data_IF_419771909112
#
_entry.id   IF_419771909112
#
_cell.length_a   1.000
_cell.length_b   1.000
_cell.length_c   1.000
_cell.angle_alpha   90.00
_cell.angle_beta   90.00
_cell.angle_gamma   90.00
#
_symmetry.space_group_name_H-M   'P 1'
#
loop_
_entity.id
_entity.type
_entity.pdbx_description
1 polymer ?
#
# COMPACT_ATOMS: atom_id res chain seq x y z
N UNK A 1 -3.31 -24.89 23.13
CA UNK A 1 -3.93 -23.70 22.99
C UNK A 1 -4.13 -23.81 21.26
N UNK A 2 -3.56 -24.37 20.21
CA UNK A 2 -4.27 -24.63 18.74
C UNK A 2 -3.99 -26.14 18.89
N UNK A 3 -4.99 -26.70 18.27
CA UNK A 3 -4.86 -28.24 17.15
C UNK A 3 -5.31 -27.76 15.85
N UNK A 4 -4.26 -28.16 14.73
CA UNK A 4 -4.94 -27.93 14.11
C UNK A 4 -4.53 -30.00 12.81
N UNK A 5 -5.61 -30.36 12.41
CA UNK A 5 -5.80 -31.67 12.07
C UNK A 5 -6.52 -31.84 10.17
N UNK A 6 -5.10 -32.27 9.32
CA UNK A 6 -5.62 -32.26 7.92
C UNK A 6 -5.55 -30.61 7.31
N UNK A 7 -5.27 -29.76 7.83
CA UNK A 7 -5.57 -28.19 7.17
C UNK A 7 -5.05 -28.19 6.52
N UNK A 8 -6.13 -27.85 5.33
CA UNK A 8 -5.78 -27.83 3.71
C UNK A 8 -6.43 -26.08 3.04
N UNK A 9 -5.51 -25.70 2.56
CA UNK A 9 -5.89 -24.35 2.07
C UNK A 9 -5.82 -24.16 0.08
N UNK A 10 -7.03 -24.42 -0.98
CA UNK A 10 -6.64 -24.12 -2.01
C UNK A 10 -7.14 -23.05 -2.62
N UNK A 11 -6.43 -22.40 -4.26
CA UNK A 11 -6.89 -21.44 -4.76
C UNK A 11 -7.13 -21.74 -6.12
N UNK A 12 -8.40 -21.97 -6.46
CA UNK A 12 -8.28 -22.95 -7.12
C UNK A 12 -7.25 -24.04 -7.56
N UNK A 13 -6.47 -24.17 -8.24
CA UNK A 13 -5.62 -25.42 -8.45
C UNK A 13 -4.75 -25.41 -7.59
N UNK A 14 -4.28 -24.59 -7.59
CA UNK A 14 -2.98 -24.06 -6.41
C UNK A 14 -3.00 -24.41 -5.01
N UNK A 15 -2.77 -25.79 -4.49
CA UNK A 15 -2.60 -26.20 -3.01
C UNK A 15 -1.68 -25.25 -2.44
N UNK A 16 -2.23 -23.95 -1.95
CA UNK A 16 -0.90 -23.06 -0.75
C UNK A 16 -0.82 -24.11 0.77
N UNK A 17 -1.27 -24.59 0.91
CA UNK A 17 -1.46 -25.06 2.56
C UNK A 17 -1.90 -26.72 2.18
N UNK A 18 -1.16 -27.98 2.34
CA UNK A 18 -1.26 -29.56 2.25
C UNK A 18 -1.38 -30.31 3.38
N UNK A 19 -2.67 -30.21 3.85
CA UNK A 19 -2.62 -31.39 5.65
C UNK A 19 -2.35 -31.36 6.41
N UNK A 20 -1.92 -30.27 6.78
CA UNK A 20 -1.32 -29.73 7.85
C UNK A 20 -1.68 -30.22 8.97
N UNK A 21 -0.42 -30.77 9.79
CA UNK A 21 -1.25 -31.35 11.50
C UNK A 21 -0.16 -30.93 11.97
N UNK A 22 -0.89 -30.25 13.40
CA UNK A 22 0.33 -29.62 14.40
C UNK A 22 -1.12 -29.16 15.88
N UNK A 23 0.20 -29.47 17.08
CA UNK A 23 -0.59 -28.79 18.12
C UNK A 23 0.10 -27.91 18.72
N UNK A 24 -0.13 -26.88 19.90
CA UNK A 24 0.48 -25.92 20.51
C UNK A 24 0.46 -25.72 21.52
N UNK A 25 0.93 -26.08 22.61
CA UNK A 25 0.71 -25.61 24.34
C UNK A 25 0.68 -24.55 24.34
N UNK A 26 -0.27 -24.57 25.90
CA UNK A 26 -0.84 -23.47 26.69
C UNK A 26 0.72 -22.82 26.79
N UNK A 27 1.30 -21.58 26.89
CA UNK A 27 2.27 -20.89 27.29
C UNK A 27 3.50 -21.07 26.43
N UNK A 28 3.67 -21.71 25.47
CA UNK A 28 4.44 -22.63 24.51
C UNK A 28 4.67 -21.45 23.62
N UNK A 29 6.24 -21.32 22.85
CA UNK A 29 6.67 -20.48 21.73
C UNK A 29 7.00 -21.53 20.57
N UNK A 30 5.97 -21.33 19.73
CA UNK A 30 6.02 -22.50 18.70
C UNK A 30 6.09 -21.38 17.52
N UNK A 31 7.27 -22.04 16.36
CA UNK A 31 7.56 -21.15 15.39
C UNK A 31 7.35 -22.22 14.15
N UNK A 32 6.90 -21.55 12.89
CA UNK A 32 7.00 -22.05 12.21
C UNK A 32 8.21 -21.75 10.57
N UNK A 33 9.18 -22.31 10.81
CA UNK A 33 10.23 -22.55 10.02
C UNK A 33 10.11 -22.55 8.43
N UNK A 34 10.54 -21.92 7.64
CA UNK A 34 10.05 -22.30 6.37
C UNK A 34 10.32 -21.00 5.20
N UNK A 35 10.86 -21.45 3.98
CA UNK A 35 11.03 -19.79 2.77
C UNK A 35 9.24 -19.38 2.87
N UNK A 36 10.10 -17.95 2.07
CA UNK A 36 8.76 -17.15 1.75
C UNK A 36 8.16 -17.96 0.81
N UNK A 37 6.63 -17.95 0.73
CA UNK A 37 5.78 -18.74 0.08
C UNK A 37 5.52 -19.88 0.28
N UNK A 38 5.77 -20.32 1.28
CA UNK A 38 5.44 -22.36 1.68
C UNK A 38 4.33 -22.46 1.94
N UNK A 39 3.56 -21.34 2.96
CA UNK A 39 2.36 -21.64 3.30
C UNK A 39 2.20 -20.90 5.03
N UNK A 40 2.80 -20.16 5.82
CA UNK A 40 2.96 -19.61 7.01
C UNK A 40 1.92 -18.59 7.12
N UNK A 41 1.96 -17.72 6.68
CA UNK A 41 0.92 -16.76 6.62
C UNK A 41 -0.25 -16.97 6.28
N UNK A 42 -0.51 -18.09 5.31
CA UNK A 42 -1.82 -18.86 5.04
C UNK A 42 -2.33 -19.83 5.78
N UNK A 43 -1.81 -20.59 6.66
CA UNK A 43 -2.31 -20.78 7.82
C UNK A 43 -2.38 -20.49 9.15
N UNK A 44 -1.49 -19.19 8.96
CA UNK A 44 -2.34 -18.27 10.27
C UNK A 44 -3.08 -18.02 10.37
N UNK A 45 -3.41 -17.25 8.60
CA UNK A 45 -4.98 -16.58 8.70
C UNK A 45 -6.04 -17.56 9.08
N UNK A 46 -6.30 -18.73 8.59
CA UNK A 46 -7.04 -19.91 8.68
C UNK A 46 -6.60 -20.25 10.61
N UNK A 47 -5.86 -20.35 11.31
CA UNK A 47 -6.50 -20.40 12.58
C UNK A 47 -6.84 -18.85 13.21
N UNK A 48 -6.52 -18.02 12.50
CA UNK A 48 -7.44 -16.31 12.80
C UNK A 48 -9.11 -16.54 12.55
N UNK A 49 -9.09 -17.04 11.87
CA UNK A 49 -10.34 -17.54 11.46
C UNK A 49 -10.49 -16.26 10.13
N UNK A 50 -9.74 -15.30 10.00
CA UNK A 50 -9.70 -14.37 8.64
C UNK A 50 -9.95 -15.17 6.99
N UNK A 51 -9.19 -16.25 7.13
CA UNK A 51 -9.28 -17.11 5.82
C UNK A 51 -9.89 -18.49 5.76
N UNK A 52 -11.27 -18.69 5.64
CA UNK A 52 -11.69 -20.13 5.83
C UNK A 52 -10.80 -21.58 5.26
N UNK A 53 -10.59 -22.58 5.98
CA UNK A 53 -9.55 -23.64 5.56
C UNK A 53 -11.10 -24.43 4.33
N UNK A 54 -10.30 -24.90 3.32
CA UNK A 54 -10.68 -25.53 2.09
C UNK A 54 -11.67 -27.34 2.70
N UNK A 55 -10.42 -27.58 3.59
CA UNK A 55 -10.57 -29.10 4.06
C UNK A 55 -9.72 -28.84 5.53
N UNK A 56 -10.19 -30.04 6.31
CA UNK A 56 -9.56 -29.91 7.56
C UNK A 56 -10.40 -29.24 8.89
N UNK A 57 -9.89 -29.01 9.68
CA UNK A 57 -10.30 -28.62 11.07
C UNK A 57 -9.18 -28.00 11.94
N UNK A 58 -9.36 -27.02 12.84
CA UNK A 58 -8.94 -25.75 13.62
C UNK A 58 -9.49 -25.58 14.99
N UNK A 59 -8.79 -25.95 15.68
CA UNK A 59 -9.47 -25.27 16.86
C UNK A 59 -8.32 -24.09 17.41
N UNK A 60 -8.97 -23.61 18.20
CA UNK A 60 -8.55 -22.19 19.62
C UNK A 60 -9.31 -22.56 20.62
N UNK A 61 -8.20 -22.91 21.53
CA UNK A 61 -8.74 -23.04 23.07
C UNK A 61 -9.59 -24.24 23.25
N UNK A 62 -9.35 -25.33 22.45
CA UNK A 62 -10.35 -26.29 22.44
C UNK A 62 -11.74 -26.04 21.85
N UNK A 63 -12.26 -24.79 21.22
CA UNK A 63 -13.25 -24.41 20.41
C UNK A 63 -12.58 -24.55 18.83
N UNK A 64 -13.76 -25.03 18.09
CA UNK A 64 -13.50 -24.84 16.29
C UNK A 64 -13.38 -23.25 16.07
N UNK A 65 -12.40 -23.38 15.46
CA UNK A 65 -12.24 -22.08 14.71
C UNK A 65 -13.70 -21.88 13.88
N UNK A 66 -14.27 -21.12 14.41
CA UNK A 66 -15.43 -20.00 13.33
C UNK A 66 -15.04 -18.51 13.50
N UNK A 67 -14.95 -17.93 11.51
CA UNK A 67 -14.84 -16.64 11.27
C UNK A 67 -15.87 -15.51 12.32
N UNK A 68 -17.06 -16.24 12.66
CA UNK A 68 -18.46 -15.33 13.35
C UNK A 68 -17.75 -14.94 14.55
N UNK A 69 -17.34 -16.10 15.06
CA UNK A 69 -16.78 -16.11 16.79
C UNK A 69 -15.72 -15.23 17.07
N UNK A 70 -16.17 -13.82 17.50
CA UNK A 70 -15.76 -12.60 17.71
C UNK A 70 -15.16 -12.93 18.93
N UNK A 71 -15.35 -13.63 20.01
CA UNK A 71 -15.39 -13.91 21.70
C UNK A 71 -14.34 -14.68 21.55
N UNK A 72 -13.94 -15.84 20.70
CA UNK A 72 -12.69 -16.69 20.85
C UNK A 72 -11.31 -15.57 19.75
N UNK A 73 -11.62 -14.78 18.80
CA UNK A 73 -10.80 -13.64 18.30
C UNK A 73 -10.44 -12.67 19.07
N UNK A 74 -10.89 -12.02 20.66
CA UNK A 74 -10.17 -11.56 20.85
C UNK A 74 -9.21 -11.84 22.40
N UNK A 75 -9.40 -12.94 22.21
CA UNK A 75 -8.40 -13.85 22.91
C UNK A 75 -7.48 -13.87 22.17
N UNK A 76 -7.12 -13.69 21.15
CA UNK A 76 -6.28 -13.79 20.40
C UNK A 76 -4.98 -12.41 19.86
N UNK A 77 -4.20 -11.93 20.29
CA UNK A 77 -3.37 -10.92 19.19
C UNK A 77 -2.86 -11.40 18.03
N UNK A 78 -2.90 -10.43 17.25
CA UNK A 78 -2.54 -11.02 15.87
C UNK A 78 -1.58 -9.77 15.42
N UNK A 79 -0.34 -10.01 14.86
CA UNK A 79 1.14 -9.22 14.22
C UNK A 79 0.60 -9.45 12.96
N UNK A 80 0.34 -8.74 11.64
CA UNK A 80 1.10 -9.31 9.87
C UNK A 80 2.04 -8.81 10.20
N UNK A 81 2.92 -9.53 8.68
CA UNK A 81 4.37 -8.85 8.11
C UNK A 81 4.48 -7.74 7.75
N UNK A 82 3.46 -6.77 7.12
CA UNK A 82 3.16 -6.05 6.84
C UNK A 82 2.86 -4.73 8.34
N UNK A 83 3.34 -3.78 8.33
CA UNK A 83 2.71 -2.48 9.55
C UNK A 83 1.74 -2.17 8.93
N UNK A 84 0.85 -2.80 9.98
CA UNK A 84 -0.63 -2.41 9.88
C UNK A 84 -1.28 -1.19 10.55
N UNK A 85 -0.83 -0.68 11.61
CA UNK A 85 -1.71 0.54 12.29
C UNK A 85 -1.19 1.72 10.98
N UNK A 86 -2.39 2.59 12.18
CA UNK A 86 -2.79 4.32 10.98
C UNK A 86 -1.37 4.76 11.50
N UNK A 87 -0.41 5.43 10.39
CA UNK A 87 0.73 5.96 10.35
C UNK A 87 -0.12 7.51 10.63
N UNK A 88 -0.94 8.08 10.41
CA UNK A 88 -1.88 9.37 10.77
C UNK A 88 -2.27 9.83 12.40
N UNK A 89 -1.84 8.35 12.93
CA UNK A 89 -1.95 8.55 14.54
C UNK A 89 -0.43 8.32 14.99
N UNK A 90 -0.74 8.96 16.05
CA UNK A 90 0.76 8.80 17.20
C UNK A 90 0.24 7.79 17.72
N UNK A 91 1.78 6.88 18.48
CA UNK A 91 1.72 5.97 18.84
C UNK A 91 0.70 5.63 20.06
N UNK A 92 0.42 6.98 20.80
CA UNK A 92 -0.26 6.95 21.88
C UNK A 92 -1.62 7.08 20.96
N UNK A 93 -2.12 7.37 20.54
CA UNK A 93 -3.67 7.24 19.47
C UNK A 93 -3.80 6.07 19.09
N UNK A 94 -2.68 5.38 18.71
CA UNK A 94 -2.66 4.19 17.99
C UNK A 94 -3.14 2.97 19.18
N UNK A 95 -2.65 3.16 20.55
CA UNK A 95 -2.91 2.13 21.77
C UNK A 95 -4.13 2.90 21.91
N UNK A 96 -4.97 3.73 21.86
CA UNK A 96 -6.19 4.27 22.59
C UNK A 96 -7.37 3.57 21.67
N UNK A 97 -6.98 3.67 20.50
CA UNK A 97 -7.72 3.30 19.25
C UNK A 97 -8.10 1.68 19.38
N UNK A 98 -7.07 0.99 19.54
CA UNK A 98 -7.00 -0.55 19.78
C UNK A 98 -7.90 -0.93 21.02
N UNK A 99 -7.26 -0.30 22.45
CA UNK A 99 -8.03 -0.16 23.35
C UNK A 99 -9.70 -0.12 23.46
N UNK A 100 -10.30 1.03 22.57
CA UNK A 100 -11.42 1.16 22.82
C UNK A 100 -11.58 0.03 21.53
N UNK A 101 -11.27 -0.24 20.77
CA UNK A 101 -11.63 -1.47 19.46
C UNK A 101 -11.49 -2.74 20.20
N UNK A 102 -11.24 -3.32 21.78
CA UNK A 102 -11.10 -4.31 22.16
C UNK A 102 -11.71 -4.28 23.28
N UNK A 103 -12.66 -3.16 23.39
CA UNK A 103 -14.12 -2.95 24.43
C UNK A 103 -13.10 -2.72 25.96
N UNK A 104 -11.67 -1.83 25.92
CA UNK A 104 -11.42 -1.84 27.43
C UNK A 104 -12.43 -0.82 27.95
N UNK A 105 -12.65 -0.50 29.23
CA UNK A 105 -13.41 -0.01 29.63
C UNK A 105 -12.62 1.63 29.69
N UNK A 106 -12.78 2.63 29.27
CA UNK A 106 -12.41 4.13 29.38
C UNK A 106 -11.61 4.90 30.41
N UNK A 107 -11.97 4.17 31.81
CA UNK A 107 -11.50 4.75 32.56
C UNK A 107 -10.12 4.01 32.84
N UNK A 108 -9.85 3.01 32.36
CA UNK A 108 -8.82 1.60 32.44
C UNK A 108 -8.14 2.11 31.61
N UNK A 109 -8.10 2.35 30.23
CA UNK A 109 -7.50 3.00 29.05
C UNK A 109 -5.92 3.94 29.40
N UNK A 110 -6.58 4.83 30.17
CA UNK A 110 -4.80 5.35 30.28
C UNK A 110 -4.07 4.57 31.32
N UNK A 111 -4.71 4.18 32.64
CA UNK A 111 -3.58 2.92 32.95
C UNK A 111 -2.98 1.96 32.15
N UNK A 112 -4.00 1.56 31.04
CA UNK A 112 -3.15 0.41 30.64
C UNK A 112 -2.24 0.67 29.52
N UNK A 113 -2.52 2.34 28.82
CA UNK A 113 -1.72 2.68 27.59
C UNK A 113 -0.24 3.01 28.53
N UNK A 114 -0.09 3.72 29.87
CA UNK A 114 1.20 3.73 30.46
C UNK A 114 1.62 2.13 31.08
N UNK A 115 0.95 1.55 31.40
CA UNK A 115 1.86 0.12 31.60
C UNK A 115 2.16 -0.35 30.56
N UNK A 116 1.38 -0.09 29.59
CA UNK A 116 1.97 -1.03 27.98
C UNK A 116 3.40 -0.16 27.62
N UNK A 117 3.38 1.27 27.42
CA UNK A 117 4.60 2.38 27.08
C UNK A 117 5.46 1.56 27.80
N UNK A 118 5.49 1.50 28.69
CA UNK A 118 6.92 1.42 30.03
C UNK A 118 7.34 0.39 29.56
N UNK A 119 6.43 -1.01 29.54
CA UNK A 119 6.75 -2.43 29.20
C UNK A 119 7.54 -2.34 27.94
N UNK A 120 6.74 -1.44 26.98
CA UNK A 120 7.25 -2.10 25.37
C UNK A 120 8.69 -0.61 25.26
N UNK A 121 8.82 -0.01 26.09
CA UNK A 121 9.94 1.04 26.00
C UNK A 121 9.34 2.43 25.37
N UNK A 122 8.07 2.87 25.35
CA UNK A 122 7.38 3.39 24.02
C UNK A 122 6.79 5.08 24.74
N UNK A 123 7.29 5.37 25.98
CA UNK A 123 7.15 6.18 27.06
C UNK A 123 8.17 7.99 25.94
N UNK A 124 9.06 7.43 25.55
CA UNK A 124 9.46 8.57 24.93
C UNK A 124 9.30 9.28 23.61
N UNK A 125 8.37 8.12 22.55
CA UNK A 125 8.03 8.02 21.05
C UNK A 125 6.05 8.13 21.33
N UNK A 126 5.57 8.51 22.63
CA UNK A 126 4.24 8.18 22.59
C UNK A 126 3.48 9.28 22.04
N UNK A 127 4.18 10.55 21.55
CA UNK A 127 3.57 11.52 20.31
C UNK A 127 4.05 11.66 19.25
N UNK A 128 4.83 10.86 18.30
CA UNK A 128 5.53 10.57 17.32
C UNK A 128 4.37 9.95 16.27
N UNK A 129 4.84 10.00 15.30
CA UNK A 129 3.76 9.42 14.39
C UNK A 129 4.75 8.05 14.17
N UNK A 130 4.03 6.68 13.81
CA UNK A 130 5.14 6.01 12.99
C UNK A 130 5.63 5.80 12.25
N UNK A 131 5.32 6.73 11.12
CA UNK A 131 6.20 6.74 10.31
C UNK A 131 7.73 7.27 10.03
N UNK A 132 7.60 8.23 10.95
CA UNK A 132 9.19 8.66 11.83
C UNK A 132 9.80 7.71 11.99
N UNK A 133 9.30 6.57 13.16
CA UNK A 133 10.35 5.88 13.97
C UNK A 133 11.11 4.78 13.10
N UNK A 134 11.99 4.58 13.76
CA UNK A 134 12.60 3.62 13.26
C UNK A 134 12.00 1.90 13.54
N UNK A 135 12.45 1.04 12.06
CA UNK A 135 11.59 -0.10 12.38
C UNK A 135 11.30 -1.07 13.61
N UNK A 136 12.74 -1.38 14.03
CA UNK A 136 12.55 -1.71 15.56
C UNK A 136 11.75 -1.12 16.43
N UNK A 137 11.20 0.08 16.41
CA UNK A 137 9.98 0.64 17.60
C UNK A 137 8.82 0.62 17.09
N UNK A 138 8.65 0.59 15.57
CA UNK A 138 7.47 0.23 15.01
C UNK A 138 6.89 -1.02 15.20
N UNK A 139 8.12 -2.53 15.08
CA UNK A 139 7.68 -3.58 15.39
C UNK A 139 7.35 -3.66 17.20
N UNK A 140 7.77 -2.89 18.05
CA UNK A 140 7.21 -3.00 19.38
C UNK A 140 6.24 -2.58 19.94
N UNK A 141 5.88 -1.30 18.65
CA UNK A 141 4.37 -0.76 18.79
C UNK A 141 3.40 -1.40 18.38
N UNK A 142 3.67 -2.37 17.64
CA UNK A 142 2.78 -3.79 16.55
C UNK A 142 2.65 -4.56 17.57
N UNK A 143 3.83 -5.41 18.56
CA UNK A 143 3.31 -6.50 19.40
C UNK A 143 2.86 -5.91 20.43
N UNK A 144 2.99 -4.24 21.27
CA UNK A 144 2.33 -3.85 22.43
C UNK A 144 0.35 -3.41 21.87
N UNK A 145 0.03 -3.10 20.57
CA UNK A 145 -1.03 -3.21 20.40
C UNK A 145 -1.87 -4.22 20.38
N UNK A 146 -1.01 -5.53 19.92
CA UNK A 146 -1.41 -6.97 19.71
C UNK A 146 -1.29 -7.77 21.23
N UNK A 147 -0.89 -6.72 22.29
CA UNK A 147 -1.28 -7.05 23.46
C UNK A 147 -2.28 -6.80 24.03
N UNK A 148 -2.50 -5.24 23.78
CA UNK A 148 -3.08 -4.03 24.96
C UNK A 148 -4.52 -4.84 25.62
N UNK A 149 -5.12 -5.97 24.78
CA UNK A 149 -6.04 -6.40 26.02
C UNK A 149 -6.04 -7.07 26.15
N UNK A 150 -4.67 -8.42 26.79
CA UNK A 150 -4.31 -8.76 27.46
C UNK A 150 -4.97 -10.53 26.73
N UNK A 151 -4.29 -10.91 25.33
CA UNK A 151 -4.59 -11.93 25.09
C UNK A 151 -3.67 -12.82 25.60
N UNK A 152 -4.67 -14.59 25.15
CA UNK A 152 -4.19 -15.58 25.68
C UNK A 152 -3.25 -16.43 24.65
N UNK A 153 -3.10 -15.48 23.52
CA UNK A 153 -2.45 -15.99 22.62
C UNK A 153 -1.87 -15.14 21.74
N UNK A 154 -0.74 -14.71 21.25
CA UNK A 154 -0.30 -14.29 20.32
C UNK A 154 0.17 -15.00 18.87
N UNK A 155 -0.28 -14.45 17.61
CA UNK A 155 -0.01 -14.56 16.14
C UNK A 155 1.25 -13.91 15.61
N UNK A 156 2.43 -14.00 15.27
CA UNK A 156 2.96 -13.35 14.88
C UNK A 156 3.37 -13.66 13.59
N UNK A 157 2.92 -12.83 12.25
CA UNK A 157 4.01 -13.23 11.19
C UNK A 157 5.16 -12.52 10.84
N UNK A 158 6.64 -13.11 10.25
CA UNK A 158 7.45 -12.42 10.70
C UNK A 158 7.88 -11.12 11.19
N UNK A 159 7.66 -11.10 12.44
CA UNK A 159 7.57 -9.85 13.16
C UNK A 159 8.80 -9.38 13.25
N UNK A 160 10.11 -9.79 12.87
CA UNK A 160 10.82 -9.05 12.66
C UNK A 160 12.04 -8.92 12.05
N UNK A 161 10.96 -8.91 10.88
CA UNK A 161 11.76 -9.38 9.20
C UNK A 161 12.40 -7.77 8.96
N UNK A 162 13.71 -7.47 8.58
CA UNK A 162 14.18 -6.34 8.20
C UNK A 162 14.63 -5.81 9.34
N UNK A 163 14.12 -6.31 10.94
CA UNK A 163 14.82 -5.71 11.94
C UNK A 163 16.33 -5.96 11.88
N UNK A 164 17.33 -4.21 12.82
CA UNK A 164 18.48 -4.90 13.11
C UNK A 164 18.51 -5.75 14.28
N UNK A 165 20.00 -6.33 14.04
CA UNK A 165 20.23 -7.47 15.21
C UNK A 165 20.07 -6.66 16.80
N UNK A 166 20.15 -5.97 17.03
CA UNK A 166 19.68 -5.05 18.66
C UNK A 166 18.39 -5.41 18.68
N UNK A 167 17.76 -4.39 18.23
CA UNK A 167 16.16 -4.16 18.30
C UNK A 167 15.33 -5.87 18.21
N UNK A 168 16.14 -6.50 17.30
CA UNK A 168 15.32 -7.92 17.02
C UNK A 168 15.72 -8.67 18.66
N UNK A 169 16.94 -8.78 18.94
CA UNK A 169 17.30 -9.60 20.55
C UNK A 169 16.20 -8.85 21.60
N UNK A 170 16.13 -7.33 21.53
CA UNK A 170 15.05 -6.81 22.39
C UNK A 170 13.71 -6.96 22.41
N UNK A 171 13.08 -7.40 20.98
CA UNK A 171 11.67 -7.38 20.37
C UNK A 171 11.59 -9.80 21.61
N UNK A 172 12.79 -10.03 21.19
CA UNK A 172 12.75 -11.58 21.54
C UNK A 172 12.66 -11.69 23.10
N UNK A 173 13.46 -10.69 23.37
CA UNK A 173 13.35 -10.77 24.92
C UNK A 173 11.75 -10.45 25.36
N UNK A 174 10.84 -9.75 24.89
CA UNK A 174 9.53 -9.37 25.47
C UNK A 174 8.95 -10.16 24.84
N UNK A 175 9.16 -10.78 23.64
CA UNK A 175 8.11 -12.32 23.13
C UNK A 175 8.54 -13.34 24.99
N UNK A 176 9.77 -13.53 25.17
CA UNK A 176 10.33 -14.54 25.98
C UNK A 176 9.40 -13.90 27.56
N UNK A 177 9.43 -12.82 27.83
CA UNK A 177 8.67 -12.68 28.90
C UNK A 177 7.37 -12.57 29.04
N UNK A 178 6.63 -12.27 27.72
CA UNK A 178 5.26 -12.51 27.85
C UNK A 178 4.51 -13.63 27.94
N UNK A 179 5.21 -14.74 27.49
CA UNK A 179 4.95 -16.33 27.18
C UNK A 179 5.59 -16.93 28.77
N UNK A 180 6.59 -16.12 29.23
CA UNK A 180 7.19 -16.95 31.10
C UNK A 180 6.13 -16.64 31.79
N UNK A 181 6.43 -14.86 31.92
CA UNK A 181 5.72 -14.64 32.83
C UNK A 181 3.93 -14.11 33.08
N UNK A 182 3.60 -13.72 31.79
CA UNK A 182 2.09 -13.92 31.51
C UNK A 182 1.41 -15.17 30.83
N UNK A 183 1.83 -16.59 30.80
CA UNK A 183 1.67 -17.45 30.17
C UNK A 183 0.97 -17.26 28.63
N UNK A 184 1.60 -16.27 28.03
CA UNK A 184 1.01 -16.08 26.71
C UNK A 184 1.42 -17.18 25.80
N UNK A 185 0.63 -17.60 25.16
CA UNK A 185 0.90 -18.96 23.89
C UNK A 185 1.21 -18.06 22.85
N UNK A 186 2.73 -18.28 22.22
CA UNK A 186 3.10 -17.82 20.86
C UNK A 186 3.35 -18.71 19.86
N UNK A 187 2.62 -18.08 18.63
CA UNK A 187 2.84 -18.80 17.70
C UNK A 187 3.61 -17.62 16.62
N UNK A 188 4.32 -17.88 15.94
CA UNK A 188 5.58 -17.07 14.97
C UNK A 188 5.82 -17.84 13.62
N UNK A 189 5.79 -17.10 12.64
CA UNK A 189 6.28 -17.25 11.51
C UNK A 189 7.70 -16.85 11.57
N UNK A 190 8.90 -17.46 10.95
CA UNK A 190 9.98 -17.32 10.72
C UNK A 190 10.65 -17.56 9.32
N UNK A 191 11.70 -17.38 8.82
CA UNK A 191 12.48 -17.78 7.97
C UNK A 191 14.49 -17.70 8.39
N UNK A 192 14.08 -17.34 9.81
CA UNK A 192 15.79 -17.26 10.24
C UNK A 192 15.50 -18.10 10.96
N UNK A 193 17.01 -19.05 11.07
CA UNK A 193 16.96 -20.17 11.83
C UNK A 193 17.28 -19.43 13.50
N UNK A 194 18.47 -18.51 13.46
CA UNK A 194 18.83 -18.31 14.95
C UNK A 194 17.51 -18.11 15.89
N UNK A 195 16.36 -17.40 14.72
CA UNK A 195 14.87 -17.55 15.88
C UNK A 195 14.16 -18.64 15.89
N UNK A 196 14.66 -19.73 14.82
CA UNK A 196 13.72 -20.79 15.33
C UNK A 196 14.15 -21.74 16.28
N UNK A 197 15.60 -21.61 16.77
CA UNK A 197 16.69 -21.74 17.90
C UNK A 197 15.92 -21.53 19.39
N UNK A 198 15.44 -20.47 19.23
CA UNK A 198 14.46 -19.76 20.25
C UNK A 198 13.56 -19.92 21.00
N UNK A 199 12.75 -21.14 20.05
CA UNK A 199 11.11 -21.52 19.96
C UNK A 199 11.28 -22.55 21.13
N UNK A 200 10.47 -23.08 21.87
CA UNK A 200 10.50 -24.37 22.66
C UNK A 200 10.20 -25.27 21.23
N UNK A 201 9.32 -25.38 20.34
CA UNK A 201 8.92 -26.21 19.75
C UNK A 201 9.07 -25.63 17.98
N UNK A 202 9.40 -26.32 16.89
CA UNK A 202 9.14 -26.06 15.77
C UNK A 202 8.66 -26.74 14.78
N UNK A 203 7.87 -26.26 13.52
CA UNK A 203 8.00 -26.99 12.53
C UNK A 203 8.22 -26.79 11.03
N UNK A 204 8.70 -27.17 10.62
CA UNK A 204 9.66 -26.98 9.75
C UNK A 204 8.39 -26.98 8.25
N UNK A 205 8.26 -26.74 7.60
CA UNK A 205 7.45 -25.94 6.64
C UNK A 205 8.06 -25.89 5.09
N UNK A 206 7.49 -26.73 4.06
CA UNK A 206 8.03 -26.62 2.63
C UNK A 206 6.56 -26.91 1.80
N UNK A 207 6.56 -25.86 0.63
CA UNK A 207 5.52 -26.21 -0.61
C UNK A 207 3.94 -26.62 0.36
N UNK A 208 3.37 -25.52 1.00
CA UNK A 208 2.26 -26.38 1.99
C UNK A 208 2.72 -26.91 2.54
N UNK A 209 3.44 -27.99 2.93
CA UNK A 209 3.76 -28.76 3.91
C UNK A 209 4.42 -28.80 5.25
N UNK A 210 3.84 -29.92 5.87
CA UNK A 210 5.37 -29.86 7.36
C UNK A 210 5.95 -31.19 6.96
N UNK A 211 7.24 -30.91 6.82
CA UNK A 211 7.92 -32.07 6.92
C UNK A 211 8.62 -32.52 8.18
N UNK A 212 8.55 -31.93 9.48
CA UNK A 212 8.97 -32.50 10.85
C UNK A 212 8.59 -31.37 11.73
N UNK A 213 8.67 -31.83 12.80
CA UNK A 213 7.70 -30.85 14.35
C UNK A 213 8.29 -31.43 15.14
N UNK A 214 9.12 -30.58 16.50
CA UNK A 214 10.10 -30.91 17.62
C UNK A 214 10.48 -29.65 18.09
N UNK A 215 11.44 -30.27 19.01
CA UNK A 215 12.10 -29.03 19.61
C UNK A 215 13.21 -29.32 18.61
N UNK A 216 14.06 -27.71 18.65
CA UNK A 216 15.10 -27.51 17.25
C UNK A 216 16.47 -28.33 18.02
N UNK A 217 16.39 -28.58 18.91
CA UNK A 217 17.72 -29.86 19.32
C UNK A 217 17.17 -30.95 18.96
N UNK A 218 15.62 -31.68 19.60
CA UNK A 218 15.51 -32.82 18.47
C UNK A 218 15.09 -33.15 17.52
N UNK A 219 14.99 -32.11 16.44
CA UNK A 219 15.25 -32.32 14.69
C UNK A 219 16.32 -32.17 14.45
N UNK A 220 17.44 -31.48 15.29
CA UNK A 220 18.96 -31.92 14.98
C UNK A 220 19.23 -33.30 15.22
N UNK A 221 18.93 -33.72 16.37
CA UNK A 221 19.60 -34.89 16.83
C UNK A 221 18.85 -36.45 15.53
N UNK A 222 17.77 -36.47 15.21
CA UNK A 222 16.99 -36.78 14.26
C UNK A 222 17.63 -36.96 13.06
N UNK A 223 18.54 -36.03 12.56
CA UNK A 223 18.95 -35.93 11.49
C UNK A 223 20.23 -36.41 11.05
N UNK A 224 21.08 -36.01 13.12
CA UNK A 224 21.99 -36.40 13.08
C UNK A 224 23.00 -35.05 12.22
N UNK A 225 22.78 -34.33 12.30
CA UNK A 225 23.42 -33.00 11.79
C UNK A 225 23.82 -31.78 12.99
N UNK A 226 24.77 -31.30 12.29
CA UNK A 226 25.64 -30.24 13.66
C UNK A 226 24.77 -29.20 13.48
N UNK A 227 23.94 -28.94 12.68
CA UNK A 227 23.12 -27.29 13.58
C UNK A 227 21.43 -27.87 12.60
N UNK A 228 20.62 -26.44 13.47
CA UNK A 228 19.12 -26.83 12.49
C UNK A 228 19.07 -26.52 11.14
N UNK A 229 20.14 -25.56 10.63
CA UNK A 229 20.41 -25.56 9.30
C UNK A 229 20.41 -26.29 8.44
N UNK A 230 21.34 -27.75 8.73
CA UNK A 230 21.53 -28.24 7.86
C UNK A 230 20.77 -29.63 8.17
N UNK A 231 20.40 -29.90 9.32
CA UNK A 231 19.00 -30.42 9.42
C UNK A 231 17.67 -30.16 8.78
N UNK A 232 17.46 -29.49 8.52
CA UNK A 232 16.72 -28.33 7.76
C UNK A 232 16.73 -28.89 5.75
N UNK A 233 17.73 -28.54 5.77
CA UNK A 233 18.57 -28.33 3.84
C UNK A 233 18.27 -30.25 3.90
N UNK A 234 18.70 -30.79 4.60
CA UNK A 234 18.49 -32.57 5.06
C UNK A 234 17.22 -32.76 4.20
N UNK A 235 15.94 -32.38 5.27
CA UNK A 235 14.40 -32.45 4.79
C UNK A 235 14.09 -31.91 3.56
N UNK A 236 14.53 -30.64 3.68
CA UNK A 236 14.42 -30.03 1.90
C UNK A 236 14.85 -30.83 0.83
N UNK A 237 15.89 -31.57 0.92
CA UNK A 237 16.58 -32.49 -0.14
C UNK A 237 15.48 -33.59 -0.74
N UNK A 238 15.41 -34.23 1.11
CA UNK A 238 14.38 -35.24 0.82
C UNK A 238 13.22 -35.24 0.16
N UNK A 239 12.39 -34.35 0.68
CA UNK A 239 11.34 -33.52 0.07
C UNK A 239 10.99 -33.71 -1.66
N UNK A 240 12.48 -33.01 -1.52
CA UNK A 240 12.70 -32.40 -3.38
C UNK A 240 12.76 -34.32 -4.22
N UNK A 241 13.26 -34.71 -3.76
CA UNK A 241 13.73 -36.40 -4.42
C UNK A 241 12.28 -36.84 -4.14
N UNK A 242 11.28 -37.04 -3.21
CA UNK A 242 10.29 -37.42 -3.26
C UNK A 242 9.25 -36.79 -4.12
N UNK A 243 9.46 -35.92 -4.91
CA UNK A 243 8.73 -35.23 -5.59
C UNK A 243 9.29 -34.93 -7.24
N UNK A 244 10.12 -35.55 -7.72
CA UNK A 244 10.58 -35.94 -8.77
C UNK A 244 9.96 -37.52 -9.39
N UNK A 245 9.13 -37.07 -10.69
CA UNK A 245 8.53 -38.67 -11.14
C UNK A 245 9.69 -39.76 -11.42
N UNK A 246 9.85 -41.00 -11.30
CA UNK A 246 10.67 -42.05 -11.56
C UNK A 246 11.14 -41.68 -13.07
N UNK A 247 11.08 -41.10 -13.53
CA UNK A 247 11.40 -41.28 -15.31
C UNK A 247 12.28 -39.91 -15.77
N UNK A 248 12.65 -39.17 -14.89
CA UNK A 248 13.71 -37.88 -15.20
C UNK A 248 14.83 -38.59 -15.73
N UNK A 249 15.32 -39.22 -16.24
CA UNK A 249 16.93 -39.45 -16.61
C UNK A 249 17.67 -38.24 -16.71
N UNK A 250 18.75 -37.57 -16.23
CA UNK A 250 19.62 -36.70 -15.70
C UNK A 250 19.94 -35.84 -17.10
N UNK A 251 18.69 -35.10 -17.61
CA UNK A 251 19.16 -33.96 -18.03
C UNK A 251 20.05 -32.92 -17.21
N UNK A 252 21.67 -33.18 -16.97
CA UNK A 252 22.58 -32.03 -16.48
C UNK A 252 21.95 -30.71 -16.52
N UNK A 253 21.46 -30.13 -15.65
CA UNK A 253 21.31 -28.43 -15.41
C UNK A 253 22.32 -28.16 -15.84
N UNK A 254 22.72 -27.15 -16.99
CA UNK A 254 23.93 -26.63 -16.92
C UNK A 254 24.36 -25.81 -15.97
N UNK A 255 25.47 -26.15 -14.97
CA UNK A 255 25.84 -24.98 -14.40
C UNK A 255 26.29 -23.58 -14.48
N UNK A 256 24.85 -22.89 -13.80
CA UNK A 256 24.63 -21.31 -14.09
C UNK A 256 26.51 -20.65 -13.94
N UNK A 257 26.92 -20.92 -15.07
CA UNK A 257 28.50 -19.82 -14.85
C UNK A 257 27.76 -18.35 -14.63
N UNK A 258 28.25 -17.95 -13.75
CA UNK A 258 27.90 -16.64 -13.31
C UNK A 258 28.59 -15.60 -14.74
N UNK A 259 28.59 -15.66 -15.85
CA UNK A 259 28.38 -15.07 -16.62
C UNK A 259 28.72 -13.12 -16.44
N UNK A 260 29.63 -12.62 -15.65
CA UNK A 260 29.97 -11.54 -16.12
C UNK A 260 28.96 -10.42 -16.97
N UNK A 261 28.17 -9.68 -16.12
CA UNK A 261 27.30 -9.06 -16.98
C UNK A 261 27.81 -8.30 -18.50
N UNK A 262 27.26 -9.26 -19.37
CA UNK A 262 28.10 -8.00 -20.62
C UNK A 262 26.72 -7.24 -20.85
N UNK A 263 27.40 -6.10 -20.89
CA UNK A 263 26.26 -4.83 -21.15
C UNK A 263 26.17 -5.03 -22.61
N UNK A 264 24.23 -5.60 -22.11
CA UNK A 264 23.08 -5.69 -22.93
C UNK A 264 22.97 -4.44 -23.33
N UNK A 265 22.71 -4.28 -24.52
CA UNK A 265 22.44 -2.40 -25.06
C UNK A 265 21.29 -2.10 -24.88
N UNK A 266 20.57 -1.10 -24.14
CA UNK A 266 19.63 -0.30 -23.33
C UNK A 266 18.79 0.03 -24.76
N UNK A 267 18.25 -0.94 -25.14
CA UNK A 267 17.08 -0.26 -26.37
C UNK A 267 16.46 0.39 -25.77
N UNK A 268 16.48 1.53 -26.05
CA UNK A 268 15.51 2.84 -25.61
C UNK A 268 14.22 2.79 -25.85
N UNK A 269 13.63 2.19 -26.34
CA UNK A 269 12.22 1.40 -27.04
C UNK A 269 11.64 0.36 -26.93
N UNK A 270 11.19 0.08 -26.51
CA UNK A 270 10.17 -1.38 -26.85
C UNK A 270 8.90 -1.73 -26.67
N UNK A 271 8.42 -1.65 -27.65
CA UNK A 271 6.86 -1.97 -27.83
C UNK A 271 6.40 -3.27 -27.25
N UNK A 272 6.83 -4.17 -26.53
CA UNK A 272 6.36 -5.34 -25.97
C UNK A 272 6.37 -4.59 -24.32
N UNK A 273 7.45 -3.64 -24.15
CA UNK A 273 7.06 -3.49 -22.62
C UNK A 273 6.10 -2.32 -22.60
N UNK A 274 5.89 -1.69 -23.77
CA UNK A 274 4.86 -0.40 -23.27
C UNK A 274 3.27 -1.71 -23.26
N UNK A 275 3.25 -2.37 -24.11
CA UNK A 275 2.08 -3.16 -24.02
C UNK A 275 2.10 -3.70 -22.92
N UNK A 276 3.13 -4.08 -22.14
CA UNK A 276 2.87 -5.16 -20.41
C UNK A 276 2.62 -4.07 -20.06
N UNK A 277 2.77 -2.86 -19.77
CA UNK A 277 2.52 -1.96 -18.68
C UNK A 277 1.17 -1.08 -19.09
N UNK A 278 1.19 -1.00 -20.06
CA UNK A 278 -0.63 -0.63 -20.54
C UNK A 278 -1.61 -1.78 -20.66
N UNK A 279 -1.24 -3.04 -20.27
CA UNK A 279 -2.29 -3.86 -19.88
C UNK A 279 -2.08 -4.21 -18.41
N UNK A 280 -1.46 -3.34 -17.65
CA UNK A 280 -1.27 -3.64 -16.17
C UNK A 280 -2.18 -2.37 -15.48
N UNK A 281 -1.98 -1.60 -16.60
CA UNK A 281 -2.60 -0.06 -16.42
C UNK A 281 -4.42 -0.45 -16.47
N UNK A 282 -4.63 -1.13 -17.75
CA UNK A 282 -5.79 -1.83 -17.86
C UNK A 282 -6.75 -2.56 -17.01
N UNK A 283 -5.97 -3.48 -17.08
CA UNK A 283 -6.24 -5.31 -15.14
C UNK A 283 -6.33 -3.88 -13.82
N UNK A 284 -5.41 -3.25 -13.69
CA UNK A 284 -5.94 -2.26 -12.40
C UNK A 284 -6.80 -1.55 -12.32
N UNK A 285 -6.81 -0.41 -13.59
CA UNK A 285 -8.12 0.07 -13.95
C UNK A 285 -9.34 -0.61 -13.52
N UNK A 286 -9.61 -1.93 -14.35
CA UNK A 286 -10.82 -3.05 -14.48
C UNK A 286 -11.20 -3.40 -12.85
N UNK A 287 -9.82 -3.70 -12.43
CA UNK A 287 -10.17 -3.59 -10.60
C UNK A 287 -10.63 -3.23 -9.73
N UNK A 288 -10.56 -1.19 -10.11
CA UNK A 288 -10.51 -0.54 -9.05
C UNK A 288 -12.16 0.36 -10.06
N UNK A 289 -13.53 0.14 -9.61
CA UNK A 289 -14.68 0.81 -10.20
C UNK A 289 -14.36 1.92 -9.65
N UNK A 290 -14.17 2.65 -8.73
CA UNK A 290 -13.76 4.19 -7.91
C UNK A 290 -12.81 4.89 -9.00
N UNK A 291 -11.65 4.14 -8.99
CA UNK A 291 -10.72 4.65 -9.93
C UNK A 291 -10.80 5.13 -11.95
N UNK A 292 -11.61 3.90 -12.10
CA UNK A 292 -12.21 3.81 -13.09
C UNK A 292 -13.29 4.53 -13.64
N UNK A 293 -14.41 4.83 -12.95
CA UNK A 293 -15.50 6.14 -12.76
C UNK A 293 -14.91 7.41 -13.23
N UNK A 294 -13.74 7.54 -12.13
CA UNK A 294 -12.95 8.60 -12.12
C UNK A 294 -12.46 9.15 -13.50
N UNK A 295 -11.92 8.32 -13.77
CA UNK A 295 -11.32 8.16 -15.07
C UNK A 295 -11.94 8.90 -16.00
N UNK A 296 -12.79 7.77 -16.53
CA UNK A 296 -13.69 8.23 -17.57
C UNK A 296 -14.78 9.61 -17.56
N UNK A 297 -15.35 9.52 -16.19
CA UNK A 297 -16.48 10.43 -15.95
C UNK A 297 -15.83 12.10 -16.08
N UNK A 298 -14.55 11.75 -15.11
CA UNK A 298 -13.71 13.24 -14.41
C UNK A 298 -13.73 13.56 -16.10
N UNK A 299 -12.87 12.83 -17.52
CA UNK A 299 -11.98 13.39 -18.77
C UNK A 299 -12.80 13.66 -19.50
N UNK A 300 -14.44 13.37 -19.35
CA UNK A 300 -15.80 13.54 -20.30
C UNK A 300 -16.41 14.53 -19.83
N UNK A 301 -16.36 15.04 -18.46
CA UNK A 301 -17.01 16.33 -17.94
C UNK A 301 -16.17 17.58 -17.43
N UNK A 302 -14.65 17.16 -18.00
CA UNK A 302 -13.64 17.95 -18.72
C UNK A 302 -13.21 18.50 -19.41
N UNK A 303 -13.81 17.50 -20.75
CA UNK A 303 -14.07 17.89 -22.08
C UNK A 303 -15.14 18.85 -21.96
N UNK A 304 -16.25 18.37 -21.75
CA UNK A 304 -17.92 19.01 -21.88
C UNK A 304 -17.47 20.28 -20.97
N UNK A 305 -16.67 20.96 -20.30
CA UNK A 305 -16.51 22.48 -19.36
C UNK A 305 -15.43 23.06 -20.38
N UNK A 306 -15.17 22.15 -21.11
CA UNK A 306 -13.65 23.09 -22.08
C UNK A 306 -14.31 23.51 -23.41
N UNK A 307 -15.17 22.33 -23.62
CA UNK A 307 -15.87 22.74 -25.12
C UNK A 307 -17.02 23.64 -24.87
N UNK A 308 -17.64 23.81 -24.00
CA UNK A 308 -18.73 24.60 -23.65
C UNK A 308 -18.79 25.34 -22.80
N UNK A 309 -18.20 25.68 -21.56
CA UNK A 309 -17.63 26.42 -20.67
C UNK A 309 -16.73 27.52 -21.18
N UNK A 310 -15.70 27.51 -22.01
CA UNK A 310 -14.44 28.45 -22.39
C UNK A 310 -15.17 28.53 -23.53
N UNK A 311 -15.96 29.59 -23.97
CA UNK A 311 -15.55 30.06 -25.44
C UNK A 311 -14.90 30.94 -25.56
N UNK A 312 -14.06 31.26 -26.60
CA UNK A 312 -12.62 31.50 -27.47
C UNK A 312 -13.52 33.06 -27.63
N UNK A 313 -14.37 32.89 -28.29
CA UNK A 313 -15.03 34.22 -28.65
C UNK A 313 -14.85 35.46 -28.01
N UNK A 314 -14.80 36.15 -28.00
CA UNK A 314 -14.43 37.54 -27.31
C UNK A 314 -15.79 38.21 -27.83
N UNK A 315 -17.14 38.30 -27.20
CA UNK A 315 -18.11 38.99 -27.92
C UNK A 315 -17.90 40.32 -27.34
N UNK A 316 -18.95 41.65 -27.72
CA UNK A 316 -19.17 43.06 -27.02
C UNK A 316 -18.17 43.67 -26.28
N UNK A 317 -16.89 43.41 -27.57
CA UNK A 317 -15.71 44.44 -27.00
C UNK A 317 -16.73 45.87 -27.69
N UNK A 318 -16.52 46.98 -26.10
CA UNK A 318 -16.79 48.29 -26.62
C UNK A 318 -15.55 49.16 -26.97
N UNK A 319 -15.97 49.46 -28.33
CA UNK A 319 -15.13 50.55 -29.01
C UNK A 319 -15.59 51.69 -29.51
N UNK A 320 -14.63 52.78 -29.66
CA UNK A 320 -15.10 54.36 -29.91
C UNK A 320 -13.66 54.49 -30.62
N UNK A 321 -13.92 55.42 -32.19
CA UNK A 321 -13.61 55.92 -32.47
C UNK A 321 -12.75 57.90 -32.83
N UNK A 322 -11.82 57.51 -32.52
CA UNK A 322 -11.11 58.82 -33.14
C UNK A 322 -10.72 59.02 -34.18
N UNK A 323 -12.27 59.72 -34.59
CA UNK A 323 -11.97 60.27 -36.26
C UNK A 323 -11.19 61.33 -36.34
N UNK A 324 -9.94 62.19 -37.04
CA UNK A 324 -9.35 62.87 -37.77
C UNK A 324 -9.30 63.20 -38.95
N UNK A 325 -9.65 62.61 -40.10
CA UNK A 325 -10.25 62.80 -41.30
C UNK A 325 -11.49 63.20 -41.53
N UNK A 326 -12.40 63.07 -40.73
CA UNK A 326 -13.86 63.26 -41.11
C UNK A 326 -14.70 63.60 -42.36
N UNK A 327 -14.21 61.97 -43.08
CA UNK A 327 -14.63 62.33 -44.46
C UNK A 327 -15.76 60.89 -44.51
N UNK A 328 -16.48 60.65 -45.77
CA UNK A 328 -17.13 59.62 -46.24
C UNK A 328 -16.58 58.69 -46.21
N UNK A 329 -15.35 58.52 -46.66
CA UNK A 329 -14.78 57.17 -46.34
C UNK A 329 -14.52 56.50 -44.84
N UNK A 330 -13.65 57.42 -43.96
CA UNK A 330 -13.39 57.27 -42.69
C UNK A 330 -15.12 56.49 -41.81
N UNK A 331 -15.84 57.44 -42.22
CA UNK A 331 -17.14 57.62 -41.50
C UNK A 331 -17.71 55.48 -41.89
N UNK A 332 -17.43 55.32 -43.54
CA UNK A 332 -18.10 54.49 -43.91
C UNK A 332 -17.14 53.23 -42.68
N UNK A 333 -15.61 53.30 -42.98
CA UNK A 333 -15.37 52.55 -42.27
C UNK A 333 -15.48 52.37 -40.51
N UNK A 334 -15.67 53.60 -39.94
CA UNK A 334 -16.46 53.37 -38.73
C UNK A 334 -17.68 52.15 -38.27
N UNK A 335 -18.73 53.01 -39.53
CA UNK A 335 -20.05 52.05 -39.74
C UNK A 335 -19.58 50.38 -39.88
N UNK A 336 -18.75 49.85 -40.81
CA UNK A 336 -18.23 48.72 -41.00
C UNK A 336 -18.12 47.85 -40.03
N UNK A 337 -17.04 48.49 -39.44
CA UNK A 337 -16.61 47.79 -37.60
C UNK A 337 -17.69 47.77 -36.52
N UNK A 338 -18.66 48.53 -36.56
CA UNK A 338 -20.09 49.09 -35.83
C UNK A 338 -21.06 47.57 -36.19
N UNK A 339 -21.11 47.81 -37.93
CA UNK A 339 -21.64 46.37 -37.75
C UNK A 339 -21.37 44.98 -37.68
N UNK A 340 -20.22 44.85 -36.97
CA UNK A 340 -19.87 43.49 -36.35
C UNK A 340 -20.31 43.07 -35.04
N UNK A 341 -20.79 41.90 -35.10
CA UNK A 341 -21.18 41.25 -33.69
C UNK A 341 -20.39 41.39 -32.92
N UNK A 342 -18.90 41.61 -32.95
CA UNK A 342 -18.31 41.23 -32.03
C UNK A 342 -17.69 42.85 -31.22
N UNK A 343 -18.50 43.94 -31.48
CA UNK A 343 -17.82 45.50 -31.50
C UNK A 343 -19.62 45.96 -30.70
N UNK A 344 -19.18 46.99 -29.90
CA UNK A 344 -20.43 47.41 -29.60
C UNK A 344 -19.68 48.76 -30.02
N UNK A 345 -20.35 50.12 -30.35
CA UNK A 345 -20.07 51.50 -30.63
C UNK A 345 -20.39 51.96 -29.45
N UNK A 346 -19.28 52.66 -28.89
CA UNK A 346 -19.57 54.00 -27.80
C UNK A 346 -19.25 54.83 -28.81
N UNK A 347 -19.97 56.70 -28.16
CA UNK A 347 -19.78 57.77 -28.77
C UNK A 347 -18.55 58.32 -29.00
N UNK A 348 -17.94 58.72 -30.22
CA UNK A 348 -17.13 58.93 -30.72
C UNK A 348 -15.97 59.72 -29.73
N UNK A 349 -15.07 59.68 -29.85
CA UNK A 349 -13.68 60.22 -29.25
C UNK A 349 -13.42 61.72 -29.44
N UNK A 350 -12.65 62.53 -28.85
CA UNK A 350 -13.13 64.19 -29.58
C UNK A 350 -11.21 64.25 -29.03
N UNK A 351 -11.07 63.75 -28.13
CA UNK A 351 -8.99 64.24 -28.03
C UNK A 351 -8.30 62.04 -27.80
N UNK A 352 -7.42 62.88 -27.40
CA UNK A 352 -6.17 61.68 -27.10
C UNK A 352 -6.64 61.94 -25.41
N UNK A 353 -6.76 62.68 -25.09
CA UNK A 353 -7.32 63.03 -23.43
C UNK A 353 -8.15 62.58 -23.14
N UNK A 354 -9.10 62.29 -23.58
CA UNK A 354 -10.71 61.79 -23.79
C UNK A 354 -10.08 60.46 -23.81
N UNK A 355 -9.49 59.58 -24.86
CA UNK A 355 -9.33 58.25 -24.91
C UNK A 355 -8.15 57.40 -23.89
N UNK A 356 -7.44 58.19 -23.15
CA UNK A 356 -6.84 57.77 -22.87
C UNK A 356 -7.27 57.73 -21.20
N UNK A 357 -8.00 58.46 -20.76
CA UNK A 357 -9.70 58.76 -19.84
C UNK A 357 -10.67 57.30 -19.76
N UNK A 358 -10.86 57.42 -20.92
CA UNK A 358 -12.12 56.20 -20.62
C UNK A 358 -11.51 54.65 -20.82
N UNK A 359 -10.07 54.34 -22.04
CA UNK A 359 -9.46 53.20 -22.14
C UNK A 359 -9.13 52.95 -20.38
N UNK A 360 -8.41 54.23 -19.62
CA UNK A 360 -8.14 53.64 -18.31
C UNK A 360 -9.20 53.36 -17.16
N UNK A 361 -10.09 53.71 -17.24
CA UNK A 361 -11.21 53.72 -16.67
C UNK A 361 -11.84 52.76 -17.26
N UNK A 362 -11.84 51.61 -18.35
CA UNK A 362 -12.70 50.57 -18.43
C UNK A 362 -13.64 50.31 -19.60
N UNK A 363 -14.21 51.93 -19.99
CA UNK A 363 -15.19 51.86 -20.63
C UNK A 363 -14.84 51.67 -22.13
N UNK A 364 -14.08 51.37 -22.11
CA UNK A 364 -13.52 51.32 -23.64
C UNK A 364 -12.55 49.68 -23.48
N UNK A 365 -12.62 49.06 -24.26
CA UNK A 365 -11.71 47.64 -24.60
C UNK A 365 -10.86 47.91 -25.72
N UNK A 366 -11.39 48.71 -26.90
CA UNK A 366 -10.28 49.19 -28.17
C UNK A 366 -10.90 50.50 -28.43
N UNK A 367 -9.88 51.04 -29.06
CA UNK A 367 -9.86 52.47 -29.15
C UNK A 367 -9.04 53.05 -30.88
N UNK A 368 -9.84 53.17 -32.16
CA UNK A 368 -9.54 53.31 -33.14
C UNK A 368 -9.35 54.53 -33.51
N UNK A 369 -7.78 54.84 -33.51
CA UNK A 369 -7.66 56.24 -34.07
C UNK A 369 -7.65 56.45 -35.96
N UNK A 370 -8.22 56.91 -36.72
CA UNK A 370 -8.26 57.49 -38.22
C UNK A 370 -7.65 58.71 -38.19
N UNK A 371 -6.56 58.65 -39.21
CA UNK A 371 -5.34 59.48 -39.50
C UNK A 371 -5.76 60.51 -39.90
N UNK A 372 -5.67 61.54 -40.18
CA UNK A 372 -5.78 62.96 -40.85
C UNK A 372 -5.27 62.60 -42.31
N UNK A 373 -6.53 62.86 -43.53
CA UNK A 373 -5.93 62.32 -45.06
C UNK A 373 -6.03 61.24 -44.62
N UNK A 374 -6.80 60.06 -44.18
CA UNK A 374 -7.21 58.95 -44.60
C UNK A 374 -7.70 58.20 -45.82
N UNK A 375 -8.94 59.22 -46.15
CA UNK A 375 -10.14 58.88 -47.45
C UNK A 375 -8.90 59.51 -48.46
N UNK A 376 -8.43 60.40 -48.51
CA UNK A 376 -7.28 60.39 -49.47
C UNK A 376 -6.33 59.24 -49.66
N UNK A 377 -5.47 59.26 -49.06
CA UNK A 377 -4.37 57.65 -49.61
C UNK A 377 -5.11 56.57 -49.52
N UNK A 378 -6.17 56.46 -49.41
CA UNK A 378 -7.44 55.52 -49.63
C UNK A 378 -7.78 55.53 -50.74
N UNK A 379 -8.06 56.73 -51.36
CA UNK A 379 -8.44 56.74 -52.89
C UNK A 379 -6.92 56.89 -53.80
N UNK A 380 -5.39 57.02 -53.55
CA UNK A 380 -4.78 56.99 -53.79
C UNK A 380 -4.18 55.84 -54.26
N UNK A 381 -4.11 54.88 -52.95
CA UNK A 381 -3.79 53.36 -52.94
C UNK A 381 -2.00 53.48 -51.98
N UNK A 382 -2.56 54.45 -51.29
CA UNK A 382 -0.76 54.78 -50.19
C UNK A 382 -1.48 54.21 -49.54
N UNK A 383 0.01 53.30 -48.53
CA UNK A 383 -0.51 52.90 -47.35
C UNK A 383 -0.45 54.25 -46.13
#
# INVERSE_FOLDING_TARGET
AIEARGLTMRFGQFVAVDHVNFRIARGEIFGFLGSNGCGKSTTMKMLTGLLPASEGEAWLFGQPVDPRDIETRRRVGYMSQAFSLYSELTVRQNLELHASLFHIPDAEIPGRIAEISQRFMLEEVEDTLPASLPLGIRQRLSLAVAVIHRPEMLILDEPTSGVDPVARDMFWQLMVDLARQDRVTIFISTHFMNEAERCDRISLMHAGKVLASGTPQALVEQRGSATLEEAFIAWLQEAAEATQPPDAQATAVPAIEHKTESSVPRQAFSLQRLFSYSRREALELRRDPVRSTLALLGTVILMFIMGYGISMDVEDLRFAVLDRDQTVSSQGWSQNIAGSRYFIEQPPLQSYSELDRRMRNGELAVAIEIPPNFGRDIARGTP
#
